data_IF_337922383131
#
_entry.id   IF_337922383131
#
_cell.length_a   1.000
_cell.length_b   1.000
_cell.length_c   1.000
_cell.angle_alpha   90.00
_cell.angle_beta   90.00
_cell.angle_gamma   90.00
#
_symmetry.space_group_name_H-M   'P 1'
#
loop_
_entity.id
_entity.type
_entity.pdbx_description
1 polymer ?
#
# COMPACT_ATOMS: atom_id res chain seq x y z
N UNK A 1 15.99 4.48 -9.63
CA UNK A 1 15.29 5.35 -9.09
C UNK A 1 14.68 6.79 -9.31
N UNK A 2 16.44 6.95 -9.54
CA UNK A 2 16.31 8.88 -9.79
C UNK A 2 15.45 9.13 -10.80
N UNK A 3 15.47 8.02 -12.13
CA UNK A 3 14.45 8.13 -13.20
C UNK A 3 12.67 8.25 -12.90
N UNK A 4 12.45 7.03 -12.01
CA UNK A 4 11.30 7.05 -11.37
C UNK A 4 10.58 7.83 -10.40
N UNK A 5 11.62 8.45 -9.41
CA UNK A 5 11.18 9.54 -8.81
C UNK A 5 10.85 11.03 -9.65
N UNK A 6 11.14 11.08 -11.07
CA UNK A 6 11.33 12.43 -11.76
C UNK A 6 10.13 12.34 -11.70
N UNK A 7 9.37 10.89 -12.07
CA UNK A 7 7.71 10.98 -12.58
C UNK A 7 7.18 11.63 -11.29
N UNK A 8 7.10 10.50 -10.24
CA UNK A 8 6.75 11.06 -8.74
C UNK A 8 6.73 12.38 -8.77
N UNK A 9 7.49 13.33 -8.77
CA UNK A 9 7.71 14.77 -8.67
C UNK A 9 6.91 15.56 -9.98
N UNK A 10 6.74 14.86 -11.37
CA UNK A 10 5.64 15.29 -12.28
C UNK A 10 3.82 15.26 -11.71
N UNK A 11 3.77 14.40 -11.15
CA UNK A 11 2.20 14.10 -10.93
C UNK A 11 1.88 15.56 -10.49
N UNK A 12 2.00 16.32 -9.63
CA UNK A 12 1.21 17.39 -9.23
C UNK A 12 0.99 18.45 -9.97
N UNK A 13 1.53 18.37 -10.81
CA UNK A 13 1.85 19.79 -12.20
C UNK A 13 1.20 18.63 -13.46
N UNK A 14 1.07 17.86 -13.78
CA UNK A 14 0.87 17.27 -15.21
C UNK A 14 -0.08 15.88 -14.89
N UNK A 15 0.06 15.61 -13.43
CA UNK A 15 -1.38 14.80 -13.37
C UNK A 15 -2.88 15.09 -13.35
N UNK A 16 -3.65 13.95 -14.19
CA UNK A 16 -5.00 14.21 -14.10
C UNK A 16 -5.39 13.95 -12.73
N UNK A 17 -6.35 14.84 -12.51
CA UNK A 17 -7.57 14.47 -10.90
C UNK A 17 -7.85 13.66 -11.41
N UNK A 18 -8.14 12.84 -10.11
CA UNK A 18 -9.29 11.34 -10.43
C UNK A 18 -9.41 11.79 -8.82
N UNK A 19 -11.26 11.66 -8.47
CA UNK A 19 -11.46 12.06 -7.20
C UNK A 19 -11.46 12.90 -6.48
N UNK A 20 -10.63 13.94 -6.90
CA UNK A 20 -9.99 14.92 -5.77
C UNK A 20 -8.55 14.94 -5.71
N UNK A 21 -8.09 14.19 -6.45
CA UNK A 21 -6.95 13.95 -5.86
C UNK A 21 -5.87 14.09 -7.41
N UNK A 22 -4.59 13.95 -7.81
CA UNK A 22 -3.44 14.08 -8.98
C UNK A 22 -3.08 13.11 -8.48
N UNK A 23 -3.21 11.60 -8.57
CA UNK A 23 -2.00 10.71 -8.99
C UNK A 23 -1.42 10.02 -9.50
N UNK A 24 -2.37 10.02 -11.05
CA UNK A 24 -2.64 9.16 -11.93
C UNK A 24 -1.70 10.04 -13.51
N UNK A 25 -1.01 9.00 -14.06
CA UNK A 25 -0.07 10.68 -15.56
C UNK A 25 -0.88 9.77 -16.51
N UNK A 26 -0.93 10.35 -17.74
CA UNK A 26 -2.09 10.15 -18.71
C UNK A 26 -0.99 10.56 -20.02
N UNK A 27 0.09 9.83 -20.73
CA UNK A 27 1.10 10.23 -21.59
C UNK A 27 0.50 9.67 -23.29
N UNK A 28 -0.61 9.59 -23.31
CA UNK A 28 -1.34 9.43 -24.78
C UNK A 28 -0.83 8.43 -25.47
N UNK A 29 0.30 7.46 -25.32
CA UNK A 29 1.08 6.55 -25.94
C UNK A 29 1.08 4.96 -25.01
N UNK A 30 0.84 5.24 -23.55
CA UNK A 30 0.61 4.28 -22.77
C UNK A 30 -0.66 4.51 -21.95
N UNK A 31 -1.20 3.23 -20.99
CA UNK A 31 -2.20 3.36 -20.38
C UNK A 31 -1.79 3.93 -19.15
N UNK A 32 -2.78 4.74 -18.67
CA UNK A 32 -2.60 5.46 -16.99
C UNK A 32 -2.08 4.48 -15.96
N UNK A 33 -1.17 5.40 -15.71
CA UNK A 33 -0.15 4.63 -14.58
C UNK A 33 -0.15 5.80 -13.45
N UNK A 34 0.05 5.12 -12.27
CA UNK A 34 0.43 5.61 -11.09
C UNK A 34 2.10 5.67 -10.55
N UNK A 35 2.70 6.73 -10.63
CA UNK A 35 4.05 7.17 -10.88
C UNK A 35 4.79 5.81 -9.33
N UNK A 36 3.93 6.21 -8.35
CA UNK A 36 4.54 5.90 -6.93
C UNK A 36 4.63 4.08 -6.94
N UNK A 37 3.76 3.58 -8.07
CA UNK A 37 4.29 2.06 -8.42
C UNK A 37 5.33 1.48 -8.65
N UNK A 38 5.79 2.76 -9.47
CA UNK A 38 7.55 2.29 -10.20
C UNK A 38 8.16 2.52 -9.24
N UNK A 39 7.96 3.79 -8.14
CA UNK A 39 8.75 3.90 -7.17
C UNK A 39 9.42 2.96 -6.24
N UNK A 40 8.25 2.72 -5.97
CA UNK A 40 7.97 1.28 -4.94
C UNK A 40 9.11 0.48 -4.67
N UNK A 41 9.49 -0.54 -5.54
CA UNK A 41 10.34 -1.35 -6.16
C UNK A 41 11.63 -0.45 -6.61
N UNK A 42 11.85 0.46 -6.91
CA UNK A 42 12.83 0.83 -7.05
C UNK A 42 13.77 2.11 -5.77
N UNK A 43 13.12 2.24 -4.62
CA UNK A 43 13.10 2.61 -3.41
C UNK A 43 13.81 1.41 -2.32
N UNK A 44 13.06 0.53 -2.53
CA UNK A 44 13.27 -0.74 -1.98
C UNK A 44 14.96 -1.13 -1.95
N UNK A 45 14.92 -1.43 -3.50
CA UNK A 45 16.37 -1.67 -3.78
C UNK A 45 17.83 -0.95 -4.17
N UNK A 46 16.93 0.77 -3.75
CA UNK A 46 18.03 1.77 -3.65
C UNK A 46 18.39 1.88 -1.85
N UNK A 47 17.55 1.40 -1.09
CA UNK A 47 17.69 1.45 0.18
C UNK A 47 18.54 0.37 0.63
N UNK A 48 18.33 -1.02 0.31
CA UNK A 48 18.81 -2.06 0.39
C UNK A 48 20.24 -1.80 -0.15
N UNK A 49 20.81 -1.31 -1.20
CA UNK A 49 21.75 -1.19 -1.72
C UNK A 49 22.76 -0.18 -0.81
N UNK A 50 21.81 0.75 -0.26
CA UNK A 50 22.74 2.02 0.81
C UNK A 50 22.82 1.08 2.36
N UNK A 51 22.13 0.17 2.91
CA UNK A 51 21.85 -0.44 4.14
C UNK A 51 23.31 -1.52 4.03
N UNK A 52 22.99 -2.68 2.99
CA UNK A 52 24.50 -3.27 2.63
C UNK A 52 25.62 -2.83 2.35
N UNK A 53 25.84 -1.26 1.92
CA UNK A 53 26.98 -0.77 1.80
C UNK A 53 28.77 -0.66 2.40
N UNK A 54 29.33 -1.32 2.13
CA UNK A 54 30.72 -1.09 2.88
C UNK A 54 31.11 0.60 2.29
N UNK A 55 30.68 1.32 1.84
CA UNK A 55 31.37 2.21 1.44
C UNK A 55 31.07 3.41 2.84
N UNK A 56 30.00 3.36 3.31
CA UNK A 56 29.94 3.59 4.79
C UNK A 56 29.87 3.13 5.98
N UNK A 57 31.07 3.49 6.39
CA UNK A 57 31.33 2.69 7.97
C UNK A 57 30.86 2.87 9.00
N UNK A 58 30.14 4.18 9.06
CA UNK A 58 29.28 4.70 10.50
C UNK A 58 27.57 3.68 9.66
N UNK A 59 26.90 3.47 10.63
CA UNK A 59 25.82 2.83 10.35
C UNK A 59 24.64 3.64 10.68
N UNK A 60 25.02 4.85 11.19
CA UNK A 60 23.64 5.97 11.32
C UNK A 60 23.50 6.63 10.13
N UNK A 61 25.11 7.01 9.73
CA UNK A 61 24.72 7.54 8.54
C UNK A 61 23.55 6.59 7.22
N UNK A 62 23.86 5.45 7.23
CA UNK A 62 23.09 5.11 6.33
C UNK A 62 21.72 4.68 7.07
N UNK A 63 21.15 4.74 7.75
CA UNK A 63 20.25 4.84 8.54
C UNK A 63 19.23 6.16 8.49
N UNK A 64 20.55 7.46 8.39
CA UNK A 64 19.36 8.89 7.98
C UNK A 64 19.58 9.13 6.17
N UNK A 65 20.44 8.21 6.00
CA UNK A 65 20.22 8.77 3.85
C UNK A 65 18.92 8.01 3.78
N UNK A 66 18.67 6.79 4.42
CA UNK A 66 17.53 5.69 4.13
C UNK A 66 16.38 6.19 4.40
N UNK A 67 16.44 7.20 5.58
CA UNK A 67 14.99 7.40 6.12
C UNK A 67 14.86 9.13 5.11
N UNK A 68 15.75 9.94 4.94
CA UNK A 68 16.02 11.12 4.25
C UNK A 68 15.51 10.48 2.92
N UNK A 69 15.96 9.50 1.96
CA UNK A 69 15.20 9.49 0.44
C UNK A 69 13.94 8.73 1.34
N UNK A 70 13.37 8.01 1.90
CA UNK A 70 12.16 7.70 2.38
C UNK A 70 11.08 8.93 2.89
N UNK A 71 11.15 9.58 3.36
CA UNK A 71 10.73 10.74 3.80
C UNK A 71 10.46 11.97 2.59
N UNK A 72 11.44 11.73 1.66
CA UNK A 72 11.23 12.75 0.65
C UNK A 72 10.30 12.32 -0.35
N UNK A 73 9.78 11.01 -0.15
CA UNK A 73 9.44 9.88 -1.39
C UNK A 73 7.67 10.47 -0.18
N UNK A 74 7.63 10.28 0.64
CA UNK A 74 6.74 10.21 1.76
C UNK A 74 5.88 11.89 1.48
N UNK A 75 6.97 13.16 1.52
CA UNK A 75 6.31 13.92 1.59
C UNK A 75 5.49 14.78 -0.21
N UNK A 76 6.25 13.79 -0.98
CA UNK A 76 5.58 14.01 -2.39
C UNK A 76 4.28 13.44 -2.76
N UNK A 77 3.93 11.91 -1.85
CA UNK A 77 2.48 11.20 -1.82
C UNK A 77 1.71 11.68 -0.81
N UNK A 78 2.28 13.15 0.23
CA UNK A 78 1.47 13.62 1.10
C UNK A 78 0.78 14.74 0.07
N UNK A 79 1.85 15.21 -0.48
CA UNK A 79 1.11 16.27 -1.05
C UNK A 79 0.21 16.42 -2.61
N UNK A 80 0.50 14.61 -2.89
CA UNK A 80 -0.80 14.22 -3.95
C UNK A 80 -2.16 13.74 -3.08
N UNK A 81 -2.51 13.83 -1.71
CA UNK A 81 -3.07 13.06 -0.74
C UNK A 81 -3.12 11.50 -0.38
N UNK A 82 -2.00 11.22 -0.72
CA UNK A 82 -1.84 9.77 -0.71
C UNK A 82 -1.49 9.11 0.68
N UNK A 83 -2.00 8.97 1.58
CA UNK A 83 -1.75 8.78 2.79
C UNK A 83 -1.71 6.98 2.93
N UNK A 84 -2.55 6.39 1.92
CA UNK A 84 -2.28 5.10 1.93
C UNK A 84 -1.13 4.22 1.65
N UNK A 85 -0.55 4.63 0.29
CA UNK A 85 0.93 5.00 -0.16
C UNK A 85 1.86 5.29 0.86
N UNK A 86 1.75 6.36 1.39
CA UNK A 86 2.75 6.79 2.45
C UNK A 86 3.01 5.88 3.27
N UNK A 87 1.79 5.59 4.00
CA UNK A 87 1.92 4.40 5.19
C UNK A 87 2.64 3.16 4.36
N UNK A 88 2.05 2.52 3.44
CA UNK A 88 2.84 1.53 2.71
C UNK A 88 4.57 1.64 2.77
N UNK A 89 5.08 3.24 1.90
CA UNK A 89 5.97 3.23 1.86
C UNK A 89 7.23 2.99 3.23
N UNK A 90 6.38 3.87 4.49
CA UNK A 90 6.85 3.75 5.48
C UNK A 90 6.85 2.70 6.46
N UNK A 91 5.88 1.29 6.40
CA UNK A 91 6.57 0.67 6.55
C UNK A 91 7.16 -0.47 5.77
N UNK A 92 7.10 -0.80 4.77
CA UNK A 92 8.20 -1.66 3.96
C UNK A 92 9.61 -0.69 4.35
N UNK A 93 10.19 0.33 4.36
CA UNK A 93 11.18 1.07 4.83
C UNK A 93 11.50 0.76 6.55
N UNK A 94 10.82 0.70 7.16
CA UNK A 94 10.85 0.04 8.69
C UNK A 94 10.95 -1.29 8.76
N UNK A 95 10.81 -1.92 8.16
CA UNK A 95 10.93 -3.67 7.68
C UNK A 95 12.19 -3.80 7.85
N UNK A 96 12.53 -3.15 6.59
CA UNK A 96 14.27 -2.86 5.71
C UNK A 96 14.60 -2.32 6.82
N UNK A 97 14.80 -1.76 7.88
CA UNK A 97 15.63 -1.33 8.54
C UNK A 97 15.73 -1.88 10.05
N UNK A 98 14.72 -2.41 10.02
CA UNK A 98 14.75 -3.72 11.62
C UNK A 98 15.18 -4.68 10.84
N UNK A 99 15.24 -5.26 9.94
CA UNK A 99 15.74 -6.57 8.95
C UNK A 99 17.63 -6.49 9.23
N UNK A 100 18.21 -4.89 8.99
CA UNK A 100 19.65 -4.32 9.22
C UNK A 100 20.19 -4.20 10.82
N UNK A 101 18.99 -4.70 11.76
CA UNK A 101 19.47 -4.85 12.84
C UNK A 101 19.44 -3.44 13.93
N UNK A 102 18.07 -2.48 13.33
CA UNK A 102 17.79 -0.99 14.31
C UNK A 102 16.85 -2.06 15.58
N UNK A 103 16.68 -1.53 16.43
CA UNK A 103 16.30 -1.65 17.95
C UNK A 103 15.10 -1.93 17.35
N UNK A 104 13.89 -2.67 17.94
CA UNK A 104 12.68 -1.90 18.51
C UNK A 104 12.01 -0.97 18.96
N UNK A 105 12.74 -0.49 19.73
CA UNK A 105 12.56 0.21 20.80
C UNK A 105 12.38 1.72 19.92
N UNK A 106 13.45 1.71 18.81
CA UNK A 106 13.86 2.68 18.16
C UNK A 106 12.58 3.31 17.01
N UNK A 107 12.12 2.09 16.43
CA UNK A 107 10.99 1.65 15.34
C UNK A 107 10.27 1.93 16.34
N UNK A 108 9.79 1.61 17.02
CA UNK A 108 8.23 1.79 18.40
C UNK A 108 8.23 3.29 18.19
N UNK A 109 9.21 4.14 18.41
CA UNK A 109 9.18 5.65 18.60
C UNK A 109 8.76 6.22 17.30
N UNK A 110 9.33 6.25 16.69
CA UNK A 110 9.26 6.22 15.13
C UNK A 110 7.90 6.28 14.49
N UNK A 111 7.85 5.03 15.15
CA UNK A 111 6.08 5.32 13.93
C UNK A 111 5.16 5.32 14.95
N UNK A 112 5.06 5.91 15.88
CA UNK A 112 4.74 6.95 16.93
C UNK A 112 4.39 7.87 17.16
N UNK A 113 5.58 8.56 16.35
CA UNK A 113 5.88 9.77 16.12
C UNK A 113 5.25 10.11 14.41
N UNK A 114 5.18 9.38 13.33
CA UNK A 114 4.61 9.66 12.64
C UNK A 114 3.28 9.41 12.54
N UNK A 115 2.77 8.39 13.47
CA UNK A 115 1.46 8.82 13.72
C UNK A 115 1.05 9.96 14.31
N UNK A 116 1.31 10.62 15.10
CA UNK A 116 1.27 11.85 15.66
C UNK A 116 0.98 12.49 14.26
N UNK A 117 1.97 13.01 13.73
CA UNK A 117 2.41 14.13 12.85
C UNK A 117 1.25 13.83 11.83
N UNK A 118 0.89 12.41 11.36
CA UNK A 118 -0.23 12.35 10.31
C UNK A 118 -1.75 12.63 10.79
N UNK A 119 -1.74 12.05 12.34
CA UNK A 119 -3.19 12.73 12.98
C UNK A 119 -3.44 14.21 12.92
N UNK A 120 -1.73 14.99 13.43
CA UNK A 120 -2.08 16.50 13.15
C UNK A 120 -2.61 16.89 11.45
N UNK A 121 -1.44 16.24 10.69
CA UNK A 121 -1.45 17.21 9.48
C UNK A 121 -3.62 16.74 9.09
N UNK A 122 -4.02 15.51 9.46
CA UNK A 122 -5.57 15.21 9.42
C UNK A 122 -6.76 15.67 9.53
N UNK A 123 -6.37 16.18 10.80
CA UNK A 123 -7.38 16.73 11.55
C UNK A 123 -7.31 17.83 11.44
N UNK A 124 -6.09 19.42 11.38
CA UNK A 124 -5.89 20.21 11.19
C UNK A 124 -5.55 21.11 9.82
N UNK A 125 -5.42 20.38 9.13
CA UNK A 125 -5.03 20.87 7.89
C UNK A 125 -6.26 20.50 6.50
N UNK A 126 -7.07 21.80 5.92
CA UNK A 126 -7.95 21.69 5.48
C UNK A 126 -7.65 21.03 4.13
N UNK A 127 -6.45 21.01 3.52
CA UNK A 127 -6.11 19.85 2.33
C UNK A 127 -6.26 18.43 2.67
N UNK A 128 -6.61 17.61 4.00
CA UNK A 128 -6.31 16.57 4.54
C UNK A 128 -8.22 16.46 4.71
N UNK A 129 -8.64 17.10 4.68
CA UNK A 129 -10.21 17.27 5.18
C UNK A 129 -11.13 16.36 4.41
N UNK A 130 -10.52 15.64 3.22
CA UNK A 130 -11.57 14.14 2.91
C UNK A 130 -10.77 12.95 3.21
N UNK A 131 -9.96 12.75 3.90
CA UNK A 131 -9.28 11.95 4.43
C UNK A 131 -9.88 12.07 5.93
N UNK A 132 -10.27 12.68 6.66
CA UNK A 132 -10.87 12.94 7.63
C UNK A 132 -12.02 12.92 7.54
N UNK A 133 -13.02 13.50 6.92
CA UNK A 133 -14.28 12.80 6.42
C UNK A 133 -14.27 11.54 5.98
N UNK A 134 -13.51 10.37 5.23
CA UNK A 134 -13.32 9.08 4.71
C UNK A 134 -13.35 8.00 6.59
N UNK A 135 -12.48 8.78 7.31
CA UNK A 135 -12.25 8.39 8.95
C UNK A 135 -13.33 8.53 9.64
N UNK A 136 -14.20 9.58 9.78
CA UNK A 136 -15.23 9.60 10.76
C UNK A 136 -16.34 8.94 9.63
N UNK A 137 -16.21 8.68 8.47
CA UNK A 137 -17.47 8.25 7.94
C UNK A 137 -17.31 6.44 8.29
N UNK A 138 -16.03 6.25 8.15
CA UNK A 138 -15.49 4.87 8.58
C UNK A 138 -16.27 4.04 9.87
N UNK A 139 -16.18 5.18 11.02
CA UNK A 139 -16.61 5.13 12.29
C UNK A 139 -17.95 5.35 12.57
N UNK A 140 -18.49 6.51 11.69
CA UNK A 140 -20.12 6.41 11.64
C UNK A 140 -21.07 5.97 10.87
N UNK A 141 -21.57 4.96 11.28
CA UNK A 141 -22.26 3.96 10.54
C UNK A 141 -23.90 4.39 10.16
N UNK A 142 -24.23 5.60 10.14
CA UNK A 142 -25.27 6.36 10.06
C UNK A 142 -25.11 7.27 8.40
N UNK A 143 -24.43 7.70 7.79
CA UNK A 143 -24.35 9.43 7.11
C UNK A 143 -23.38 8.94 6.14
N UNK A 144 -22.64 8.06 5.47
CA UNK A 144 -21.95 7.86 4.29
C UNK A 144 -22.04 7.02 3.20
N UNK A 145 -21.73 7.60 2.09
CA UNK A 145 -21.84 7.03 0.69
C UNK A 145 -20.62 5.40 0.49
N UNK A 146 -19.47 5.91 1.42
CA UNK A 146 -18.40 5.22 1.49
C UNK A 146 -18.66 3.74 2.61
N UNK A 147 -19.46 3.88 3.22
CA UNK A 147 -20.12 2.76 3.95
C UNK A 147 -20.84 1.86 3.07
N UNK A 148 -21.84 2.30 2.28
CA UNK A 148 -22.60 2.09 1.45
C UNK A 148 -21.59 1.20 0.63
N UNK A 149 -20.36 1.50 0.43
CA UNK A 149 -19.64 0.33 -0.56
C UNK A 149 -19.52 -0.72 0.04
N UNK A 150 -18.78 -0.49 1.29
CA UNK A 150 -17.68 -1.05 1.92
C UNK A 150 -18.87 -2.55 2.56
N UNK A 151 -20.11 -2.12 2.76
CA UNK A 151 -21.22 -2.66 2.97
C UNK A 151 -22.10 -3.19 1.83
N UNK A 152 -22.11 -2.90 0.75
CA UNK A 152 -21.77 -3.53 -0.45
C UNK A 152 -20.99 -4.91 -1.01
N UNK A 153 -19.68 -4.96 -0.42
CA UNK A 153 -18.83 -5.66 -1.04
C UNK A 153 -19.19 -6.63 0.57
N UNK A 154 -19.58 -6.39 1.63
CA UNK A 154 -19.77 -7.76 2.62
C UNK A 154 -20.78 -8.50 2.37
N UNK A 155 -21.99 -7.71 1.70
CA UNK A 155 -23.52 -8.66 1.09
C UNK A 155 -22.99 -9.18 -0.25
N UNK A 156 -21.68 -8.78 -1.21
CA UNK A 156 -21.55 -10.00 -2.32
C UNK A 156 -20.60 -11.15 -1.80
N UNK A 157 -19.65 -10.45 -0.55
CA UNK A 157 -18.62 -11.82 0.09
C UNK A 157 -19.97 -13.00 0.63
N UNK A 158 -20.51 -12.59 1.28
CA UNK A 158 -21.61 -13.16 1.97
C UNK A 158 -22.74 -13.92 0.93
N UNK A 159 -23.19 -13.33 0.14
CA UNK A 159 -24.28 -13.84 -1.36
C UNK A 159 -23.33 -14.80 -2.05
N UNK A 160 -21.92 -14.67 -2.16
CA UNK A 160 -20.78 -15.75 -3.04
C UNK A 160 -21.31 -16.80 -2.21
N UNK A 161 -21.22 -17.03 -1.22
CA UNK A 161 -21.11 -18.59 0.07
C UNK A 161 -20.05 -19.18 -0.30
N UNK A 162 -20.21 -20.49 -0.75
CA UNK A 162 -18.59 -21.60 -0.87
C UNK A 162 -18.35 -21.36 -2.34
N UNK A 163 -18.85 -21.34 -3.43
CA UNK A 163 -19.15 -21.98 -4.80
C UNK A 163 -19.00 -20.55 -5.32
N UNK A 164 -19.51 -19.85 -4.93
CA UNK A 164 -19.79 -18.48 -6.14
C UNK A 164 -21.08 -18.45 -6.39
N UNK A 165 -21.96 -17.69 -7.33
CA UNK A 165 -22.75 -17.36 -8.45
C UNK A 165 -22.75 -17.73 -9.87
N UNK A 166 -21.54 -17.71 -9.89
CA UNK A 166 -20.31 -17.99 -11.33
C UNK A 166 -20.32 -17.34 -11.75
N UNK A 167 -19.12 -17.40 -12.77
CA UNK A 167 -18.40 -16.05 -13.71
C UNK A 167 -19.41 -15.32 -14.38
N UNK A 168 -19.54 -13.90 -14.15
CA UNK A 168 -20.09 -12.85 -14.88
C UNK A 168 -21.10 -12.71 -14.24
N UNK A 169 -21.51 -13.60 -13.18
CA UNK A 169 -23.45 -13.49 -12.68
C UNK A 169 -23.25 -12.72 -11.46
N UNK A 170 -22.03 -12.28 -10.63
CA UNK A 170 -21.95 -11.15 -10.05
C UNK A 170 -22.46 -10.03 -10.16
N UNK A 171 -23.16 -9.42 -9.45
CA UNK A 171 -23.79 -8.08 -9.13
C UNK A 171 -23.02 -6.85 -8.82
N UNK A 172 -21.84 -7.03 -8.05
CA UNK A 172 -21.30 -5.98 -7.37
C UNK A 172 -20.28 -5.27 -8.43
N UNK A 173 -19.81 -5.46 -9.56
CA UNK A 173 -19.25 -4.90 -10.15
C UNK A 173 -19.78 -3.77 -11.05
N UNK A 174 -21.72 -3.74 -11.17
CA UNK A 174 -22.35 -2.93 -12.04
C UNK A 174 -22.62 -1.78 -10.22
N UNK A 175 -22.69 -2.52 -8.87
CA UNK A 175 -23.07 -1.94 -8.14
C UNK A 175 -22.00 -0.68 -7.30
N UNK A 176 -20.79 -0.99 -7.40
CA UNK A 176 -19.70 -0.15 -6.54
C UNK A 176 -18.88 0.29 -8.12
N UNK A 177 -18.39 1.33 -8.27
CA UNK A 177 -17.39 2.23 -9.03
C UNK A 177 -15.75 1.10 -8.82
N UNK A 178 -15.79 1.11 -7.99
CA UNK A 178 -14.00 0.80 -7.89
C UNK A 178 -14.19 -0.64 -7.73
N UNK A 179 -15.18 -1.37 -8.05
CA UNK A 179 -15.42 -3.00 -7.77
C UNK A 179 -13.93 -4.07 -8.51
N UNK A 180 -13.41 -3.29 -9.66
CA UNK A 180 -12.36 -3.71 -9.86
C UNK A 180 -10.96 -3.53 -9.55
N UNK A 181 -10.73 -2.48 -8.46
CA UNK A 181 -9.81 -2.20 -7.99
C UNK A 181 -10.11 -2.03 -6.65
N UNK A 182 -10.22 -1.62 -5.52
CA UNK A 182 -10.68 -1.60 -4.41
C UNK A 182 -10.94 -2.85 -3.79
N UNK A 183 -12.06 -3.52 -4.28
CA UNK A 183 -12.90 -4.50 -4.20
C UNK A 183 -13.24 -5.62 -4.83
N UNK A 184 -11.87 -5.63 -5.59
CA UNK A 184 -11.63 -7.00 -6.46
C UNK A 184 -11.69 -8.44 -5.84
N UNK A 185 -11.64 -8.41 -4.55
CA UNK A 185 -11.79 -9.78 -3.49
C UNK A 185 -13.19 -10.11 -3.77
N UNK A 186 -13.98 -9.08 -3.28
CA UNK A 186 -15.34 -9.06 -2.97
C UNK A 186 -16.23 -9.31 -4.61
N UNK A 187 -15.86 -9.54 -5.68
CA UNK A 187 -15.82 -9.89 -6.65
C UNK A 187 -15.87 -11.29 -7.47
N UNK A 188 -14.48 -11.47 -6.50
CA UNK A 188 -13.60 -12.78 -6.80
C UNK A 188 -14.78 -13.69 -5.66
N UNK A 189 -14.88 -13.37 -4.49
CA UNK A 189 -15.65 -13.72 -3.62
C UNK A 189 -17.25 -14.08 -3.86
N UNK A 190 -17.94 -12.81 -4.54
CA UNK A 190 -18.99 -13.47 -5.04
C UNK A 190 -19.53 -14.57 -6.34
N UNK A 191 -18.07 -14.24 -7.51
CA UNK A 191 -18.34 -14.94 -8.68
C UNK A 191 -17.87 -16.63 -8.12
N UNK A 192 -16.69 -16.68 -7.64
CA UNK A 192 -16.07 -18.16 -7.16
C UNK A 192 -16.26 -18.75 -6.06
N UNK A 193 -16.95 -17.81 -4.81
CA UNK A 193 -17.12 -18.12 -3.57
C UNK A 193 -15.48 -18.57 -3.08
N UNK A 194 -15.94 -18.56 -1.25
CA UNK A 194 -14.92 -18.91 -0.50
C UNK A 194 -13.77 -19.43 -0.61
N UNK A 195 -14.10 -20.46 -1.63
CA UNK A 195 -12.88 -21.67 -1.84
C UNK A 195 -11.97 -20.89 -2.78
N UNK A 196 -12.14 -20.16 -3.60
CA UNK A 196 -11.45 -19.49 -4.37
C UNK A 196 -10.32 -18.20 -3.80
N UNK A 197 -10.77 -17.57 -2.92
CA UNK A 197 -10.27 -16.71 -1.63
C UNK A 197 -9.25 -18.13 -0.77
N UNK A 198 -10.00 -18.87 -0.37
CA UNK A 198 -8.85 -19.23 0.54
C UNK A 198 -8.05 -20.35 -0.58
N UNK A 199 -7.65 -20.49 -2.20
CA UNK A 199 -6.80 -20.81 -2.90
C UNK A 199 -5.82 -19.47 -3.02
N UNK A 200 -6.22 -18.65 -3.21
CA UNK A 200 -5.52 -17.27 -3.38
C UNK A 200 -4.71 -17.05 -2.17
N UNK A 201 -5.30 -16.95 -0.92
CA UNK A 201 -4.42 -16.65 0.60
C UNK A 201 -3.57 -18.07 0.86
N UNK A 202 -3.82 -19.45 0.03
CA UNK A 202 -2.65 -20.64 0.04
C UNK A 202 -1.93 -20.41 -0.73
N UNK A 203 -1.78 -19.68 -1.93
CA UNK A 203 -1.01 -19.28 -3.29
C UNK A 203 0.07 -17.96 -2.12
N UNK A 204 -0.25 -17.28 -1.59
CA UNK A 204 0.05 -16.22 -1.08
C UNK A 204 1.12 -16.63 0.31
N UNK A 205 0.66 -17.84 0.70
CA UNK A 205 1.50 -18.30 1.80
C UNK A 205 2.62 -19.37 1.02
N UNK A 206 2.47 -20.25 0.06
CA UNK A 206 3.43 -21.00 -0.08
C UNK A 206 4.26 -20.00 -1.16
N UNK A 207 3.80 -18.64 -1.72
CA UNK A 207 5.06 -17.64 -2.02
C UNK A 207 5.76 -17.19 -0.92
N UNK A 208 5.34 -16.77 0.06
CA UNK A 208 5.85 -16.22 1.32
C UNK A 208 7.14 -16.92 1.46
N UNK A 209 6.40 -18.14 1.91
CA UNK A 209 7.20 -19.38 1.90
C UNK A 209 8.42 -19.86 1.60
N UNK A 210 8.01 -19.47 0.06
CA UNK A 210 9.17 -19.80 -0.68
C UNK A 210 10.14 -18.74 -1.00
N UNK A 211 9.73 -17.61 -0.14
CA UNK A 211 10.47 -16.43 -0.27
C UNK A 211 11.30 -16.82 0.82
N UNK A 212 10.76 -16.49 1.85
CA UNK A 212 11.57 -16.74 3.60
C UNK A 212 12.74 -17.55 3.10
N UNK A 213 12.32 -18.83 2.72
CA UNK A 213 13.01 -20.08 2.39
C UNK A 213 14.48 -19.96 1.56
N UNK A 214 14.17 -18.84 0.66
CA UNK A 214 15.47 -18.19 -0.08
C UNK A 214 16.52 -17.35 0.84
N UNK A 215 15.58 -16.44 1.46
CA UNK A 215 15.92 -15.16 2.41
C UNK A 215 17.06 -16.33 3.69
N UNK A 216 16.78 -17.33 3.88
CA UNK A 216 17.31 -18.30 4.95
C UNK A 216 19.01 -18.36 4.58
N UNK A 217 18.61 -19.08 3.21
CA UNK A 217 20.02 -19.60 2.42
C UNK A 217 20.77 -18.53 2.19
N UNK A 218 20.38 -17.04 1.84
CA UNK A 218 21.36 -16.24 1.33
C UNK A 218 22.13 -15.76 2.12
N UNK A 219 23.39 -15.76 1.26
CA UNK A 219 24.40 -15.08 2.12
C UNK A 219 24.70 -13.64 1.86
N UNK A 220 24.34 -12.93 0.77
CA UNK A 220 23.93 -11.99 0.28
C UNK A 220 23.18 -10.89 0.98
N UNK A 221 24.06 -9.62 1.76
CA UNK A 221 23.21 -9.07 2.79
C UNK A 221 22.08 -8.29 1.80
N UNK A 222 22.90 -7.67 0.61
CA UNK A 222 21.64 -6.55 -0.03
C UNK A 222 21.11 -7.58 -0.81
N UNK A 223 21.20 -8.94 -1.04
CA UNK A 223 19.79 -9.66 -1.65
C UNK A 223 18.85 -10.07 -0.98
N UNK A 224 19.00 -10.43 0.44
CA UNK A 224 18.35 -10.35 1.89
C UNK A 224 17.28 -9.43 2.06
N UNK A 225 18.16 -8.18 1.95
CA UNK A 225 17.17 -7.16 1.84
C UNK A 225 16.47 -6.62 0.79
N UNK A 226 16.85 -6.47 -0.18
CA UNK A 226 15.98 -6.79 -1.11
C UNK A 226 14.56 -7.41 -1.37
N UNK A 227 15.06 -8.82 -0.98
CA UNK A 227 13.91 -10.10 -1.08
C UNK A 227 12.60 -9.65 0.12
N UNK A 228 13.52 -9.55 1.42
CA UNK A 228 12.41 -9.01 2.63
C UNK A 228 11.96 -7.84 2.23
N UNK A 229 12.33 -6.87 1.54
CA UNK A 229 11.66 -5.49 1.34
C UNK A 229 10.70 -5.55 0.04
N UNK A 230 10.64 -6.21 -1.06
CA UNK A 230 10.40 -6.63 -2.22
C UNK A 230 8.80 -7.34 -1.31
N UNK A 231 8.77 -8.72 -0.55
CA UNK A 231 8.18 -9.48 -0.58
C UNK A 231 6.97 -8.70 1.43
N UNK A 232 8.12 -7.85 1.77
CA UNK A 232 6.94 -7.07 2.97
C UNK A 232 6.08 -5.87 2.14
N UNK A 233 6.36 -4.88 0.92
CA UNK A 233 5.59 -4.55 0.39
C UNK A 233 4.36 -5.30 -0.40
N UNK A 234 4.89 -6.80 -1.28
CA UNK A 234 3.49 -7.29 -2.14
C UNK A 234 2.64 -7.49 -0.32
N UNK A 235 2.93 -8.21 1.06
CA UNK A 235 2.04 -8.50 1.75
C UNK A 235 1.37 -7.35 2.38
N UNK A 236 2.09 -6.16 2.78
CA UNK A 236 1.67 -5.41 3.05
C UNK A 236 0.07 -4.20 2.22
N UNK A 237 0.62 -4.98 1.02
CA UNK A 237 -0.35 -4.08 -0.26
C UNK A 237 -1.69 -5.25 0.09
N UNK A 238 -0.96 -6.40 -0.09
CA UNK A 238 -2.14 -7.63 -0.39
C UNK A 238 -3.44 -7.21 1.05
N UNK A 239 -2.61 -7.25 2.02
CA UNK A 239 -3.09 -7.31 3.54
C UNK A 239 -4.24 -6.00 3.40
N UNK A 240 -3.52 -4.69 3.17
CA UNK A 240 -4.78 -3.54 2.87
C UNK A 240 -5.90 -3.73 2.21
N UNK A 241 -5.61 -4.63 1.22
CA UNK A 241 -6.67 -4.98 0.20
C UNK A 241 -7.63 -5.65 0.51
N UNK A 242 -7.60 -6.85 1.52
CA UNK A 242 -8.10 -7.60 2.28
C UNK A 242 -8.62 -6.82 3.33
N UNK A 243 -8.13 -5.95 4.15
CA UNK A 243 -8.73 -5.61 5.10
C UNK A 243 -9.61 -4.45 4.79
N UNK A 244 -9.68 -3.84 3.10
CA UNK A 244 -10.61 -2.69 2.86
C UNK A 244 -12.02 -3.30 2.83
N UNK A 245 -11.63 -5.03 2.11
CA UNK A 245 -12.88 -5.42 1.33
C UNK A 245 -13.54 -5.83 2.70
N UNK A 246 -12.88 -6.35 3.86
CA UNK A 246 -13.88 -6.59 4.73
C UNK A 246 -13.93 -5.89 5.98
N UNK A 247 -14.05 -4.53 5.67
CA UNK A 247 -14.30 -3.41 6.40
C UNK A 247 -13.42 -3.25 7.77
N UNK A 248 -12.20 -4.05 7.71
CA UNK A 248 -10.83 -3.37 8.79
C UNK A 248 -10.44 -2.14 8.25
N UNK A 249 -9.90 -1.71 7.52
CA UNK A 249 -9.79 -0.37 7.01
C UNK A 249 -10.77 0.52 6.08
N UNK A 250 -10.55 1.55 5.97
CA UNK A 250 -11.04 2.79 5.45
C UNK A 250 -10.80 2.62 3.79
N UNK A 251 -11.75 2.54 2.86
CA UNK A 251 -11.53 2.18 1.06
C UNK A 251 -9.78 3.54 1.57
N UNK A 252 -8.85 3.15 0.78
CA UNK A 252 -7.34 4.02 0.68
C UNK A 252 -7.24 4.40 -1.04
N UNK A 253 -8.19 4.36 -1.90
CA UNK A 253 -7.76 4.12 -2.98
C UNK A 253 -6.25 3.62 -3.96
N UNK A 254 -5.70 2.91 -3.58
CA UNK A 254 -4.53 2.19 -3.82
C UNK A 254 -4.72 1.52 -5.17
N UNK A 255 -4.06 0.96 -6.07
CA UNK A 255 -4.53 0.47 -6.90
C UNK A 255 -3.61 -0.89 -7.24
#
# INVERSE_FOLDING_TARGET
>A
FLFSLIFLILVPIIGIEVKGSKRWIDLYFLPRFQPIELVKPFLIIFISIILSSQKFSNIYLKYLISFLTTLGVAILLAIQPDIGQTLLVFFSWSILIFTSGISIIFLTVLFLSLIFVLSYLIFFIEKFQYIKNRLLSFFNSETGTYNSQSDKAIESITSGGFFGKGIGEGTLKNRVPEAHTDYVISVISEEFGVIAIILILLLFLIFIYSVFKKVYFENDEKIKLILVGCISLILMQAMIHIGVNIRLFPTTGMT
#
